data_IF_524254149538
#
_entry.id   IF_524254149538
#
_cell.length_a   1.000
_cell.length_b   1.000
_cell.length_c   1.000
_cell.angle_alpha   90.00
_cell.angle_beta   90.00
_cell.angle_gamma   90.00
#
_symmetry.space_group_name_H-M   'P 1'
#
loop_
_entity.id
_entity.type
_entity.pdbx_description
1 polymer ?
#
# COMPACT_ATOMS: atom_id res chain seq x y z
N UNK A 1 2.12 -4.38 33.59
CA UNK A 1 1.99 -2.87 32.99
C UNK A 1 0.54 -1.89 33.03
N UNK A 2 0.83 -0.66 34.00
CA UNK A 2 -0.60 -0.24 33.73
C UNK A 2 -1.35 0.72 32.96
N UNK A 3 -2.66 -0.07 32.14
CA UNK A 3 -3.27 0.57 30.96
C UNK A 3 -2.86 2.06 30.82
N UNK A 4 -3.03 2.96 31.90
CA UNK A 4 -2.37 4.54 31.32
C UNK A 4 -1.09 4.35 30.90
N UNK A 5 0.28 3.77 31.39
CA UNK A 5 1.54 3.21 30.49
C UNK A 5 1.51 2.94 29.22
N UNK A 6 0.65 2.42 28.77
CA UNK A 6 0.81 1.50 27.48
C UNK A 6 0.26 2.66 26.28
N UNK A 7 -0.55 3.51 26.97
CA UNK A 7 -1.14 4.72 26.46
C UNK A 7 -0.40 5.49 25.70
N UNK A 8 0.62 5.86 26.81
CA UNK A 8 0.97 6.83 26.82
C UNK A 8 2.58 6.95 25.40
N UNK A 9 3.05 5.79 25.77
CA UNK A 9 3.83 4.84 24.82
C UNK A 9 3.43 5.01 23.14
N UNK A 10 2.34 4.89 22.78
CA UNK A 10 1.57 5.17 21.86
C UNK A 10 1.74 6.17 20.83
N UNK A 11 0.93 7.37 21.91
CA UNK A 11 1.10 8.75 21.99
C UNK A 11 2.58 9.08 21.88
N UNK A 12 3.50 8.90 22.18
CA UNK A 12 4.58 9.41 21.69
C UNK A 12 5.44 9.19 21.01
N UNK A 13 5.43 7.09 20.58
CA UNK A 13 5.30 6.82 19.37
C UNK A 13 4.66 7.73 18.10
N UNK A 14 3.58 7.72 18.42
CA UNK A 14 2.72 8.85 17.01
C UNK A 14 3.02 10.03 16.46
N UNK A 15 3.35 10.59 17.82
CA UNK A 15 3.89 12.01 17.67
C UNK A 15 5.02 11.98 16.99
N UNK A 16 5.81 10.83 17.31
CA UNK A 16 7.86 11.04 16.80
C UNK A 16 7.81 10.43 15.53
N UNK A 17 6.94 9.48 15.10
CA UNK A 17 6.52 9.15 13.87
C UNK A 17 6.15 10.69 12.72
N UNK A 18 5.25 10.93 13.33
CA UNK A 18 4.65 12.28 12.74
C UNK A 18 5.86 13.06 12.21
N UNK A 19 6.29 13.58 12.99
CA UNK A 19 7.44 14.99 13.33
C UNK A 19 8.17 14.10 12.25
N UNK A 20 9.24 13.15 12.36
CA UNK A 20 10.39 12.56 11.10
C UNK A 20 9.20 12.44 9.83
N UNK A 21 7.81 12.22 9.54
CA UNK A 21 7.06 11.62 8.20
C UNK A 21 7.65 13.73 7.36
N UNK A 22 7.06 14.30 8.50
CA UNK A 22 7.44 16.40 7.91
C UNK A 22 8.93 16.22 7.33
N UNK A 23 9.85 16.01 7.98
CA UNK A 23 11.26 15.55 8.29
C UNK A 23 11.71 15.02 7.07
N UNK A 24 10.53 14.35 6.39
CA UNK A 24 11.09 13.31 5.11
C UNK A 24 12.51 12.30 5.55
N UNK A 25 12.74 12.06 7.13
CA UNK A 25 13.84 11.26 7.41
C UNK A 25 13.26 9.61 7.60
N UNK A 26 13.80 8.99 6.42
CA UNK A 26 13.51 7.44 6.15
C UNK A 26 13.90 6.80 7.02
N UNK A 27 15.31 7.22 7.29
CA UNK A 27 16.03 5.89 8.12
C UNK A 27 15.55 6.32 9.66
N UNK A 28 15.10 7.61 10.44
CA UNK A 28 14.08 7.22 11.57
C UNK A 28 13.34 6.35 11.30
N UNK A 29 12.26 6.64 10.23
CA UNK A 29 10.82 5.99 10.13
C UNK A 29 10.59 4.94 9.83
N UNK A 30 12.21 4.15 9.61
CA UNK A 30 12.23 3.13 9.34
C UNK A 30 12.61 2.52 10.62
N UNK A 31 13.80 2.97 11.26
CA UNK A 31 13.79 2.60 13.31
C UNK A 31 12.66 2.14 13.84
N UNK A 32 11.28 3.30 13.76
CA UNK A 32 10.21 3.25 14.60
C UNK A 32 9.55 2.61 13.86
N UNK A 33 9.05 1.77 12.52
CA UNK A 33 8.63 1.09 12.20
C UNK A 33 8.73 -0.61 13.10
N UNK A 34 10.02 -1.04 12.90
CA UNK A 34 10.34 -2.25 13.55
C UNK A 34 9.73 -2.05 14.92
N UNK A 35 9.51 -0.83 15.53
CA UNK A 35 9.31 -0.82 17.19
C UNK A 35 7.41 -1.09 16.93
N UNK A 36 6.80 -0.67 16.30
CA UNK A 36 5.34 -0.44 15.95
C UNK A 36 4.77 -2.27 15.85
N UNK A 37 5.56 -2.91 15.07
CA UNK A 37 4.85 -4.53 15.56
C UNK A 37 5.05 -5.15 16.82
N UNK A 38 5.97 -4.46 17.73
CA UNK A 38 6.47 -5.62 18.72
C UNK A 38 5.29 -4.73 19.81
N UNK A 39 5.33 -3.02 19.88
CA UNK A 39 4.18 -2.71 20.56
C UNK A 39 2.64 -3.30 19.88
N UNK A 40 2.51 -3.35 18.72
CA UNK A 40 0.84 -3.77 18.29
C UNK A 40 0.98 -5.42 18.69
N UNK A 41 1.95 -6.11 19.00
CA UNK A 41 1.75 -7.57 19.42
C UNK A 41 1.08 -7.51 21.33
N UNK A 42 1.76 -6.73 21.63
CA UNK A 42 1.79 -6.59 23.29
C UNK A 42 0.43 -5.81 23.29
N UNK A 43 -0.21 -5.10 22.51
CA UNK A 43 -1.82 -4.42 22.68
C UNK A 43 -2.65 -5.48 22.42
N UNK A 44 -2.27 -6.16 21.07
CA UNK A 44 -3.49 -7.29 20.80
C UNK A 44 -3.55 -8.25 21.87
N UNK A 45 -2.34 -8.78 23.06
CA UNK A 45 -2.89 -9.57 23.90
C UNK A 45 -3.14 -9.23 25.41
N UNK A 46 -3.62 -7.91 25.23
CA UNK A 46 -4.01 -6.96 26.39
C UNK A 46 -4.88 -6.34 26.41
N UNK A 47 -5.38 -5.76 25.08
CA UNK A 47 -6.89 -5.30 25.05
C UNK A 47 -7.70 -5.79 24.75
N UNK A 48 -8.83 -6.50 25.58
CA UNK A 48 -9.45 -7.11 25.68
C UNK A 48 -11.21 -6.57 25.24
N UNK A 49 -11.36 -4.93 24.87
CA UNK A 49 -12.50 -4.55 24.41
C UNK A 49 -12.57 -4.66 22.72
N UNK A 50 -11.74 -5.02 22.17
CA UNK A 50 -11.50 -4.99 20.51
C UNK A 50 -12.61 -5.62 19.74
N UNK A 51 -13.31 -6.72 20.31
CA UNK A 51 -14.39 -7.86 19.78
C UNK A 51 -15.67 -6.58 20.10
N UNK A 52 -15.86 -6.03 21.30
CA UNK A 52 -17.07 -5.24 21.49
C UNK A 52 -17.05 -4.19 20.90
N UNK A 53 -15.90 -3.68 20.35
CA UNK A 53 -15.46 -2.43 19.53
C UNK A 53 -15.62 -2.55 17.77
N UNK A 54 -16.17 -3.72 17.41
CA UNK A 54 -16.08 -3.81 16.01
C UNK A 54 -14.47 -4.53 15.52
N UNK A 55 -13.47 -4.55 16.28
CA UNK A 55 -12.27 -4.45 15.93
C UNK A 55 -12.14 -5.87 15.16
N UNK A 56 -12.12 -6.47 14.18
CA UNK A 56 -12.26 -7.55 13.62
C UNK A 56 -11.05 -7.30 12.24
N UNK A 57 -10.24 -8.23 12.46
CA UNK A 57 -9.20 -7.68 10.97
C UNK A 57 -9.74 -8.66 9.88
N UNK A 58 -9.52 -7.31 8.41
CA UNK A 58 -9.50 -8.00 7.81
C UNK A 58 -8.65 -8.87 6.71
N UNK A 59 -8.97 -10.54 6.24
CA UNK A 59 -8.20 -11.37 6.16
C UNK A 59 -7.39 -10.39 4.79
N UNK A 60 -5.91 -10.58 4.81
CA UNK A 60 -5.06 -10.16 3.65
C UNK A 60 -5.34 -10.31 2.33
N UNK A 61 -6.01 -11.66 1.99
CA UNK A 61 -6.73 -12.07 0.40
C UNK A 61 -7.67 -11.21 0.13
N UNK A 62 -8.33 -11.17 1.21
CA UNK A 62 -10.25 -10.02 0.94
C UNK A 62 -9.38 -8.77 0.54
N UNK A 63 -8.68 -8.34 1.54
CA UNK A 63 -7.70 -6.34 1.32
C UNK A 63 -7.50 -6.62 -0.48
N UNK A 64 -6.09 -7.28 -0.59
CA UNK A 64 -5.31 -7.97 -1.77
C UNK A 64 -6.79 -7.76 -3.12
N UNK A 65 -7.65 -8.79 -2.88
CA UNK A 65 -8.94 -8.87 -4.13
C UNK A 65 -9.30 -7.68 -3.82
N UNK A 66 -10.21 -6.78 -3.11
CA UNK A 66 -10.93 -5.75 -3.05
C UNK A 66 -9.89 -4.86 -3.82
N UNK A 67 -8.79 -4.41 -3.15
CA UNK A 67 -7.62 -3.59 -4.21
C UNK A 67 -7.49 -4.07 -5.38
N UNK A 68 -7.12 -5.13 -5.70
CA UNK A 68 -7.35 -5.48 -7.75
C UNK A 68 -8.76 -5.10 -8.52
N UNK A 69 -9.37 -5.81 -7.77
CA UNK A 69 -10.57 -5.35 -8.74
C UNK A 69 -10.54 -3.79 -8.92
N UNK A 70 -10.62 -2.99 -7.38
CA UNK A 70 -10.73 -1.50 -7.70
C UNK A 70 -9.88 -0.88 -8.73
N UNK A 71 -8.26 -0.92 -8.61
CA UNK A 71 -7.42 -0.78 -9.55
C UNK A 71 -7.76 -0.74 -10.80
N UNK A 72 -8.51 -2.17 -11.15
CA UNK A 72 -8.76 -2.73 -12.65
C UNK A 72 -10.14 -1.73 -13.05
N UNK A 73 -10.94 -1.65 -12.25
CA UNK A 73 -12.03 -0.81 -12.77
C UNK A 73 -11.48 0.76 -12.53
N UNK A 74 -10.66 1.50 -12.05
CA UNK A 74 -10.51 2.34 -12.09
C UNK A 74 -9.11 2.82 -13.54
N UNK A 75 -8.70 1.94 -13.79
CA UNK A 75 -7.81 1.72 -14.88
C UNK A 75 -8.55 2.07 -16.02
N UNK A 76 -9.76 0.93 -16.35
CA UNK A 76 -10.95 0.85 -17.42
C UNK A 76 -11.36 2.09 -17.45
N UNK A 77 -11.80 2.76 -16.28
CA UNK A 77 -12.65 4.22 -16.55
C UNK A 77 -11.83 5.64 -16.52
N UNK A 78 -10.52 5.33 -16.26
CA UNK A 78 -9.68 6.35 -16.78
C UNK A 78 -8.61 6.54 -17.76
N UNK A 79 -8.62 5.40 -18.59
CA UNK A 79 -7.52 4.83 -19.55
C UNK A 79 -8.47 4.26 -20.34
N UNK A 80 -9.52 4.16 -20.98
CA UNK A 80 -9.96 3.70 -21.85
C UNK A 80 -9.42 2.09 -22.91
N UNK A 81 -8.42 2.82 -23.46
CA UNK A 81 -7.43 1.85 -24.32
C UNK A 81 -6.86 1.02 -23.99
N UNK A 82 -6.64 0.62 -21.99
CA UNK A 82 -6.32 -0.27 -21.11
C UNK A 82 -6.92 -1.77 -21.67
N UNK A 83 -8.49 -1.67 -21.09
CA UNK A 83 -9.47 -2.50 -21.32
C UNK A 83 -8.73 -3.78 -20.96
N UNK A 84 -8.72 -3.92 -19.50
CA UNK A 84 -7.92 -4.83 -18.74
C UNK A 84 -8.79 -5.47 -18.01
N UNK A 85 -9.18 -6.98 -18.03
CA UNK A 85 -9.98 -7.88 -17.04
C UNK A 85 -8.89 -7.69 -15.75
N UNK A 86 -7.42 -8.01 -15.63
CA UNK A 86 -6.80 -7.95 -14.32
C UNK A 86 -5.59 -7.45 -14.45
N UNK A 87 -4.91 -6.97 -13.48
CA UNK A 87 -3.85 -6.50 -13.27
C UNK A 87 -2.42 -7.38 -13.65
N UNK A 88 -2.64 -8.49 -14.53
CA UNK A 88 -1.79 -9.57 -15.04
C UNK A 88 -1.72 -9.19 -16.36
N UNK A 89 -2.66 -8.40 -17.38
CA UNK A 89 -2.73 -8.39 -18.54
C UNK A 89 -1.84 -6.58 -18.71
N UNK A 90 -1.56 -5.77 -18.02
CA UNK A 90 -0.71 -4.38 -17.76
C UNK A 90 0.39 -4.46 -18.85
N UNK A 91 1.51 -5.57 -18.52
CA UNK A 91 2.40 -6.54 -19.53
C UNK A 91 2.12 -6.28 -21.15
N UNK A 92 1.05 -6.35 -21.12
CA UNK A 92 0.74 -6.65 -22.82
C UNK A 92 0.12 -5.30 -23.21
N UNK A 93 -0.12 -3.90 -22.52
CA UNK A 93 -0.79 -2.68 -22.88
C UNK A 93 0.68 -2.24 -23.85
N UNK A 94 0.39 -1.12 -24.77
CA UNK A 94 1.07 -0.29 -26.07
C UNK A 94 2.17 0.70 -24.65
N UNK A 95 3.00 0.77 -25.14
CA UNK A 95 4.20 1.77 -24.38
C UNK A 95 3.65 3.15 -24.16
N UNK A 96 2.44 3.34 -25.42
CA UNK A 96 1.30 4.80 -24.90
C UNK A 96 0.97 4.49 -23.80
N UNK A 97 0.23 3.81 -23.60
CA UNK A 97 -1.07 3.48 -22.19
C UNK A 97 -0.39 3.08 -21.12
N UNK A 98 1.11 2.38 -21.22
CA UNK A 98 1.92 2.19 -19.91
C UNK A 98 2.48 3.90 -19.49
N UNK A 99 2.81 4.27 -19.74
CA UNK A 99 2.83 6.20 -20.09
C UNK A 99 2.07 6.50 -19.48
N UNK A 100 0.96 6.66 -19.61
CA UNK A 100 -0.42 7.28 -19.48
C UNK A 100 -0.90 6.50 -17.81
N UNK A 101 -0.66 5.45 -17.99
CA UNK A 101 -1.12 4.49 -16.46
C UNK A 101 0.48 5.13 -15.56
N UNK A 102 1.34 5.07 -15.46
CA UNK A 102 2.27 5.43 -14.93
C UNK A 102 1.78 6.51 -14.42
N UNK A 103 1.70 7.89 -15.50
CA UNK A 103 1.55 9.05 -14.51
C UNK A 103 0.17 9.52 -13.82
N UNK A 104 -1.00 8.29 -14.45
CA UNK A 104 -1.98 8.28 -12.94
C UNK A 104 -1.80 7.96 -12.46
N UNK A 105 -1.17 6.95 -11.94
CA UNK A 105 -0.98 5.77 -10.67
C UNK A 105 -0.07 6.68 -9.95
N UNK A 106 1.03 7.45 -9.81
CA UNK A 106 1.65 8.06 -9.92
C UNK A 106 1.41 9.35 -8.91
N UNK A 107 -0.08 10.11 -9.00
CA UNK A 107 -0.54 10.68 -8.64
C UNK A 107 -1.85 9.91 -8.02
N UNK A 108 -1.75 9.03 -7.55
CA UNK A 108 -2.99 8.60 -7.11
C UNK A 108 -2.65 8.68 -5.38
N UNK A 109 -4.13 8.71 -4.74
CA UNK A 109 -4.10 8.87 -3.84
C UNK A 109 -5.58 7.70 -3.01
N UNK A 110 -5.36 7.20 -1.98
CA UNK A 110 -6.39 6.00 -1.48
C UNK A 110 -6.50 6.37 0.09
N UNK A 111 -7.60 6.60 0.23
CA UNK A 111 -8.07 6.91 1.61
C UNK A 111 -9.21 5.41 1.91
N UNK A 112 -8.91 5.11 3.03
CA UNK A 112 -9.36 4.48 4.16
C UNK A 112 -10.30 4.99 5.38
N UNK A 113 -11.24 5.55 5.42
CA UNK A 113 -11.93 5.77 6.82
C UNK A 113 -12.07 5.41 7.99
N UNK A 114 -11.75 3.80 7.71
CA UNK A 114 -12.02 3.08 8.99
C UNK A 114 -11.17 1.75 8.64
N UNK A 115 -9.54 2.33 9.12
CA UNK A 115 -8.37 1.68 8.10
C UNK A 115 -7.84 0.49 9.53
N UNK A 116 -8.67 0.61 11.14
CA UNK A 116 -8.34 -0.32 12.11
C UNK A 116 -6.76 -0.54 11.88
N UNK A 117 -6.31 -1.94 11.95
CA UNK A 117 -4.70 -2.02 11.50
C UNK A 117 -4.04 -1.53 10.50
N UNK A 118 -5.06 -0.85 9.79
CA UNK A 118 -3.84 -0.29 8.37
C UNK A 118 -4.11 -1.63 7.39
N UNK A 119 -4.16 -3.07 7.26
CA UNK A 119 -4.24 -3.65 6.26
C UNK A 119 -4.21 -3.45 4.87
N UNK A 120 -5.57 -2.76 4.88
CA UNK A 120 -5.72 -2.25 3.56
C UNK A 120 -4.65 -1.37 2.58
N UNK A 121 -4.73 -0.17 3.72
CA UNK A 121 -3.83 0.87 3.40
C UNK A 121 -2.32 0.39 2.98
N UNK A 122 -1.60 -0.50 3.86
CA UNK A 122 -0.55 -1.31 3.32
C UNK A 122 -0.42 -1.81 1.77
N UNK A 123 -1.76 -3.14 1.68
CA UNK A 123 -1.78 -3.72 0.85
C UNK A 123 -1.83 -2.78 -0.44
N UNK A 124 -2.35 -1.22 -0.40
CA UNK A 124 -3.11 -0.41 -1.36
C UNK A 124 -1.23 -0.07 -1.57
N UNK A 125 -0.58 0.30 -0.73
CA UNK A 125 0.80 1.15 -1.29
C UNK A 125 1.69 -0.10 -1.93
N UNK A 126 1.63 -1.08 -1.37
CA UNK A 126 2.32 -2.14 -1.89
C UNK A 126 1.64 -2.57 -3.46
N UNK A 127 0.30 -2.54 -3.28
CA UNK A 127 0.06 -2.63 -4.88
C UNK A 127 0.07 -1.14 -5.58
N UNK A 128 -0.09 -0.23 -5.54
CA UNK A 128 0.77 0.81 -6.58
C UNK A 128 2.30 1.23 -6.49
N UNK A 129 3.15 0.32 -5.39
CA UNK A 129 4.63 0.28 -5.45
C UNK A 129 4.90 -0.97 -6.68
N UNK A 130 4.11 -1.94 -6.92
CA UNK A 130 4.13 -2.74 -8.16
C UNK A 130 3.45 -2.33 -9.00
N UNK A 131 2.86 -1.39 -9.52
CA UNK A 131 2.21 -1.23 -10.77
C UNK A 131 3.21 -0.53 -11.96
N UNK A 132 4.06 0.53 -11.08
CA UNK A 132 4.98 0.98 -11.91
C UNK A 132 6.18 -0.03 -12.71
N UNK A 133 6.58 -1.04 -11.74
CA UNK A 133 7.53 -1.76 -11.83
C UNK A 133 6.79 -2.78 -12.95
N UNK A 134 5.82 -3.31 -13.04
CA UNK A 134 5.00 -4.00 -13.79
C UNK A 134 4.82 -2.96 -15.37
N UNK A 135 4.51 -1.93 -15.62
CA UNK A 135 4.81 -0.73 -16.33
C UNK A 135 5.88 -1.15 -16.86
N UNK A 136 7.05 -0.76 -16.72
CA UNK A 136 8.42 -0.36 -16.63
C UNK A 136 9.23 -1.98 -17.18
N UNK A 137 8.78 -2.62 -16.37
CA UNK A 137 9.90 -4.20 -16.63
C UNK A 137 9.91 -4.43 -18.60
N UNK A 138 9.06 -3.87 -18.95
CA UNK A 138 9.22 -4.32 -20.56
C UNK A 138 10.23 -3.63 -21.52
N UNK A 139 10.30 -2.30 -20.92
CA UNK A 139 11.36 -0.86 -21.41
C UNK A 139 12.96 -1.52 -21.85
N UNK A 140 13.16 -2.29 -21.04
CA UNK A 140 14.53 -2.76 -21.09
C UNK A 140 14.44 -3.94 -21.82
N UNK A 141 13.78 -4.86 -21.72
CA UNK A 141 13.27 -6.45 -22.74
C UNK A 141 13.46 -5.76 -24.00
N UNK A 142 12.35 -4.62 -24.17
CA UNK A 142 12.17 -4.87 -25.76
C UNK A 142 13.80 -4.08 -26.17
N UNK A 143 14.20 -3.58 -25.37
CA UNK A 143 16.04 -2.86 -26.44
C UNK A 143 17.14 -4.02 -26.11
N UNK A 144 16.88 -5.39 -25.40
CA UNK A 144 17.38 -6.60 -25.65
C UNK A 144 16.97 -7.52 -26.62
N UNK A 145 16.00 -7.24 -27.15
CA UNK A 145 15.82 -8.19 -28.21
C UNK A 145 15.60 -7.73 -29.63
N UNK A 146 16.06 -6.10 -29.85
CA UNK A 146 16.03 -5.72 -30.90
C UNK A 146 18.17 -5.23 -31.33
N UNK A 147 18.81 -5.95 -30.17
CA UNK A 147 20.16 -5.79 -30.95
C UNK A 147 20.41 -6.99 -31.16
N UNK A 148 20.26 -8.21 -31.59
CA UNK A 148 20.53 -9.01 -32.28
C UNK A 148 20.03 -9.44 -33.76
N UNK A 149 20.48 -8.88 -34.75
CA UNK A 149 20.96 -9.01 -35.88
C UNK A 149 22.20 -7.71 -36.70
#
# INVERSE_FOLDING_TARGET
MDENASIGLVDELYSTIQDQIHENNLLKIKSYLDRIAAIEEKFILTYTKRKKEGGYYTAERISRLIISEALVALINKRCDEAEIASLKELERLTLKTKSKLIALVSNMTICDPSCGSGVFLVNAANALKALPIKLGKNAEKSLSSQNVL
#
